data_IF_490829819873
#
_entry.id   IF_490829819873
#
_cell.length_a   1.000
_cell.length_b   1.000
_cell.length_c   1.000
_cell.angle_alpha   90.00
_cell.angle_beta   90.00
_cell.angle_gamma   90.00
#
_symmetry.space_group_name_H-M   'P 1'
#
loop_
_entity.id
_entity.type
_entity.pdbx_description
1 polymer ?
#
# COMPACT_ATOMS: atom_id res chain seq x y z
N UNK A 1 -116.49 7.70 -15.36
CA UNK A 1 -115.71 8.76 -15.59
C UNK A 1 -113.79 8.45 -15.51
N UNK A 2 -113.05 8.19 -16.45
CA UNK A 2 -111.88 7.23 -17.01
C UNK A 2 -111.08 9.15 -17.25
N UNK A 3 -110.02 9.07 -16.23
CA UNK A 3 -109.18 10.03 -15.67
C UNK A 3 -108.25 9.32 -16.86
N UNK A 4 -107.85 10.10 -17.78
CA UNK A 4 -106.09 9.52 -18.77
C UNK A 4 -104.96 10.91 -18.20
N UNK A 5 -104.32 10.47 -17.55
CA UNK A 5 -102.97 11.41 -17.04
C UNK A 5 -101.97 11.12 -18.41
N UNK A 6 -101.67 11.87 -19.56
CA UNK A 6 -101.15 12.13 -20.49
C UNK A 6 -99.57 12.95 -19.25
N UNK A 7 -98.75 12.03 -18.96
CA UNK A 7 -97.45 12.63 -18.58
C UNK A 7 -96.64 12.75 -20.13
N UNK A 8 -96.59 13.74 -20.38
CA UNK A 8 -95.55 14.48 -21.62
C UNK A 8 -94.33 14.38 -20.72
N UNK A 9 -93.45 13.20 -21.55
CA UNK A 9 -92.25 12.84 -21.12
C UNK A 9 -91.48 13.76 -21.89
N UNK A 10 -90.89 15.13 -21.53
CA UNK A 10 -89.54 15.74 -21.99
C UNK A 10 -88.81 15.55 -22.71
N UNK A 11 -88.74 14.66 -23.51
CA UNK A 11 -87.61 14.42 -24.63
C UNK A 11 -86.26 15.01 -24.08
N UNK A 12 -85.20 14.20 -24.01
CA UNK A 12 -83.58 14.91 -23.44
C UNK A 12 -83.30 15.40 -24.90
N UNK A 13 -83.09 17.33 -25.02
CA UNK A 13 -82.76 17.85 -26.09
C UNK A 13 -81.53 16.88 -26.29
N UNK A 14 -80.92 16.93 -27.49
CA UNK A 14 -79.85 16.28 -28.02
C UNK A 14 -78.53 17.01 -27.74
N UNK A 15 -78.45 18.22 -27.47
CA UNK A 15 -77.37 19.39 -26.87
C UNK A 15 -77.58 18.12 -25.30
N UNK A 16 -78.17 18.19 -24.53
CA UNK A 16 -78.10 17.25 -23.25
C UNK A 16 -76.72 16.06 -23.56
N UNK A 17 -77.17 15.50 -24.73
CA UNK A 17 -76.36 14.03 -24.83
C UNK A 17 -74.89 14.50 -24.89
N UNK A 18 -74.39 15.38 -26.29
CA UNK A 18 -73.35 15.89 -26.57
C UNK A 18 -72.78 16.07 -25.27
N UNK A 19 -73.21 17.17 -24.29
CA UNK A 19 -72.59 17.66 -23.03
C UNK A 19 -72.00 16.42 -22.16
N UNK A 20 -73.01 15.52 -21.75
CA UNK A 20 -72.52 13.88 -21.55
C UNK A 20 -71.31 13.35 -21.67
N UNK A 21 -71.23 12.77 -23.08
CA UNK A 21 -69.92 12.10 -24.19
C UNK A 21 -68.70 13.14 -23.45
N UNK A 22 -68.87 14.55 -23.39
CA UNK A 22 -67.84 15.34 -23.82
C UNK A 22 -67.34 15.59 -22.10
N UNK A 23 -68.11 15.62 -21.44
CA UNK A 23 -67.92 15.29 -19.73
C UNK A 23 -67.11 13.98 -19.41
N UNK A 24 -67.77 12.60 -19.87
CA UNK A 24 -66.92 11.29 -19.60
C UNK A 24 -65.70 11.47 -20.24
N UNK A 25 -65.64 11.96 -22.04
CA UNK A 25 -64.39 11.87 -22.63
C UNK A 25 -63.46 12.76 -21.77
N UNK A 26 -63.99 13.58 -21.23
CA UNK A 26 -63.23 14.44 -20.13
C UNK A 26 -62.40 14.02 -19.14
N UNK A 27 -63.29 13.19 -18.21
CA UNK A 27 -62.93 12.73 -16.97
C UNK A 27 -61.98 11.56 -17.33
N UNK A 28 -61.91 10.74 -18.61
CA UNK A 28 -61.53 9.84 -18.75
C UNK A 28 -60.06 10.20 -19.35
N UNK A 29 -59.83 11.08 -19.92
CA UNK A 29 -58.48 11.83 -20.55
C UNK A 29 -57.88 12.14 -19.10
N UNK A 30 -58.91 13.38 -17.88
CA UNK A 30 -58.54 13.60 -16.81
C UNK A 30 -57.45 12.31 -16.08
N UNK A 31 -58.22 11.50 -15.78
CA UNK A 31 -58.20 9.86 -14.92
C UNK A 31 -56.71 9.71 -15.36
N UNK A 32 -56.76 9.49 -16.78
CA UNK A 32 -55.80 8.78 -17.65
C UNK A 32 -54.09 9.51 -16.63
N UNK A 33 -54.32 10.66 -17.18
CA UNK A 33 -53.26 11.88 -16.83
C UNK A 33 -52.68 11.95 -15.54
N UNK A 34 -53.73 11.96 -14.25
CA UNK A 34 -52.85 11.58 -13.26
C UNK A 34 -52.31 9.96 -12.71
N UNK A 35 -53.27 9.34 -13.34
CA UNK A 35 -52.45 8.17 -13.28
C UNK A 35 -51.44 7.98 -13.94
N UNK A 36 -51.09 8.40 -15.32
CA UNK A 36 -49.40 9.02 -15.85
C UNK A 36 -48.84 9.93 -14.70
N UNK A 37 -49.02 10.53 -14.21
CA UNK A 37 -48.35 11.81 -13.73
C UNK A 37 -47.75 10.67 -11.85
N UNK A 38 -48.98 10.03 -11.20
CA UNK A 38 -48.55 9.11 -9.98
C UNK A 38 -47.44 7.91 -10.60
N UNK A 39 -47.65 7.52 -11.34
CA UNK A 39 -47.01 6.61 -12.02
C UNK A 39 -45.46 6.90 -12.45
N UNK A 40 -45.56 7.78 -12.64
CA UNK A 40 -44.31 8.94 -12.95
C UNK A 40 -43.52 9.26 -11.32
N UNK A 41 -44.21 10.14 -10.33
CA UNK A 41 -43.84 10.46 -9.56
C UNK A 41 -43.54 9.22 -8.73
N UNK A 42 -43.59 8.01 -8.72
CA UNK A 42 -43.63 6.76 -7.88
C UNK A 42 -42.35 6.57 -8.25
N UNK A 43 -42.06 5.96 -9.28
CA UNK A 43 -41.22 5.37 -10.42
C UNK A 43 -40.07 6.81 -10.40
N UNK A 44 -39.94 8.02 -10.21
CA UNK A 44 -38.70 8.89 -9.94
C UNK A 44 -38.40 8.58 -8.50
N UNK A 45 -39.33 8.93 -7.59
CA UNK A 45 -39.48 8.42 -6.09
C UNK A 45 -38.70 7.42 -6.01
N UNK A 46 -38.90 6.28 -6.56
CA UNK A 46 -38.26 4.43 -6.39
C UNK A 46 -36.79 4.65 -7.12
N UNK A 47 -36.56 5.26 -8.00
CA UNK A 47 -35.30 5.19 -8.26
C UNK A 47 -34.32 6.11 -7.61
N UNK A 48 -34.86 7.43 -7.54
CA UNK A 48 -34.14 8.16 -6.15
C UNK A 48 -33.85 7.72 -4.54
N UNK A 49 -34.77 6.89 -3.97
CA UNK A 49 -34.51 5.76 -3.55
C UNK A 49 -33.27 4.76 -3.21
N UNK A 50 -33.17 3.90 -4.42
CA UNK A 50 -32.65 3.12 -5.32
C UNK A 50 -31.08 4.02 -5.31
N UNK A 51 -30.90 4.95 -5.85
CA UNK A 51 -29.98 5.54 -6.40
C UNK A 51 -28.95 5.89 -4.69
N UNK A 52 -29.55 6.58 -3.86
CA UNK A 52 -29.26 6.53 -2.25
C UNK A 52 -29.15 5.35 -1.52
N UNK A 53 -29.42 4.27 -2.18
CA UNK A 53 -29.14 2.99 -1.19
C UNK A 53 -28.20 2.73 -1.92
N UNK A 54 -27.65 2.41 -3.64
CA UNK A 54 -26.54 2.16 -4.02
C UNK A 54 -25.18 3.40 -3.47
N UNK A 55 -25.16 4.48 -3.06
CA UNK A 55 -24.24 5.34 -2.54
C UNK A 55 -23.85 4.99 -1.45
N UNK A 56 -25.15 4.47 -0.68
CA UNK A 56 -24.73 4.12 0.87
C UNK A 56 -23.99 2.78 0.79
N UNK A 57 -24.43 1.83 0.05
CA UNK A 57 -24.00 0.36 0.10
C UNK A 57 -22.69 0.73 -0.22
N UNK A 58 -22.36 1.31 -1.59
CA UNK A 58 -20.88 1.69 -1.75
C UNK A 58 -19.69 2.22 -0.41
N UNK A 59 -20.51 3.49 0.28
CA UNK A 59 -19.47 3.67 1.29
C UNK A 59 -19.35 2.91 2.55
N UNK A 60 -20.16 2.04 2.66
CA UNK A 60 -20.45 1.01 3.55
C UNK A 60 -19.04 0.01 3.21
N UNK A 61 -18.90 -0.30 1.74
CA UNK A 61 -18.20 -0.98 1.55
C UNK A 61 -16.47 -0.75 1.57
N UNK A 62 -16.45 0.72 1.25
CA UNK A 62 -15.22 1.04 1.59
C UNK A 62 -14.76 1.15 2.63
N UNK A 63 -15.72 1.45 3.80
CA UNK A 63 -15.64 1.54 5.18
C UNK A 63 -14.89 -0.06 5.71
N UNK A 64 -15.57 -0.71 4.67
CA UNK A 64 -15.11 -2.25 5.51
C UNK A 64 -13.92 -1.99 4.91
N UNK A 65 -13.40 -1.94 3.84
CA UNK A 65 -12.00 -2.32 3.47
C UNK A 65 -10.82 -1.29 4.27
N UNK A 66 -11.26 0.02 4.62
CA UNK A 66 -10.26 0.63 5.96
C UNK A 66 -10.51 -0.22 6.94
N UNK A 67 -11.77 -0.79 7.64
CA UNK A 67 -11.55 -1.20 8.83
C UNK A 67 -10.90 -2.64 8.76
N UNK A 68 -10.94 -3.31 7.57
CA UNK A 68 -10.09 -4.76 7.29
C UNK A 68 -8.31 -4.61 7.34
N UNK A 69 -8.45 -3.32 6.71
CA UNK A 69 -6.57 -2.88 6.81
C UNK A 69 -6.04 -2.72 8.00
N UNK A 70 -6.87 -1.81 8.87
CA UNK A 70 -6.70 -1.42 9.99
C UNK A 70 -6.30 -2.37 11.11
N UNK A 71 -7.94 -3.13 11.09
CA UNK A 71 -7.67 -4.38 12.09
C UNK A 71 -6.49 -5.87 11.69
N UNK A 72 -5.98 -5.59 10.08
CA UNK A 72 -5.08 -6.76 10.02
C UNK A 72 -3.85 -6.07 10.64
N UNK A 73 -3.27 -4.79 10.10
CA UNK A 73 -2.05 -4.36 11.12
C UNK A 73 -2.46 -4.67 12.36
N UNK A 74 -3.37 -4.23 12.87
CA UNK A 74 -3.15 -4.24 14.26
C UNK A 74 -3.38 -5.82 15.27
N UNK A 75 -4.18 -6.97 14.50
CA UNK A 75 -4.04 -7.97 14.73
C UNK A 75 -2.28 -9.01 14.23
N UNK A 76 -1.54 -8.28 13.52
CA UNK A 76 -0.64 -8.75 12.71
C UNK A 76 -0.99 -10.42 11.15
N UNK A 77 -2.76 -10.47 11.50
CA UNK A 77 -3.18 -11.64 10.69
C UNK A 77 -3.74 -10.89 9.55
N UNK A 78 -3.57 -11.39 8.03
CA UNK A 78 -3.98 -11.07 6.83
C UNK A 78 -4.77 -12.30 6.08
N UNK A 79 -5.81 -12.85 6.93
CA UNK A 79 -6.24 -14.18 6.52
C UNK A 79 -7.82 -14.29 7.57
N UNK A 80 -8.61 -13.38 7.18
CA UNK A 80 -9.23 -13.56 8.23
C UNK A 80 -10.78 -13.00 7.11
N UNK A 81 -11.99 -13.19 8.06
CA UNK A 81 -13.39 -12.91 7.38
C UNK A 81 -14.23 -12.33 8.40
N UNK A 82 -14.87 -11.41 8.45
CA UNK A 82 -16.61 -10.71 9.32
C UNK A 82 -17.46 -10.56 8.68
N UNK A 83 -18.49 -10.43 9.26
CA UNK A 83 -19.64 -10.11 9.21
C UNK A 83 -20.18 -8.83 10.29
N UNK A 84 -20.17 -7.63 9.84
CA UNK A 84 -20.30 -6.57 10.78
C UNK A 84 -22.34 -6.10 10.38
N UNK A 85 -22.86 -5.00 11.38
CA UNK A 85 -24.00 -4.42 10.97
C UNK A 85 -23.65 -3.06 11.45
N UNK A 86 -23.99 -2.03 10.13
CA UNK A 86 -24.09 -1.10 9.63
C UNK A 86 -25.65 -0.62 10.30
N UNK A 87 -25.53 0.68 11.12
CA UNK A 87 -27.52 1.20 11.20
C UNK A 87 -28.09 1.02 10.16
N UNK A 88 -27.90 0.72 8.75
CA UNK A 88 -28.81 1.11 7.30
C UNK A 88 -28.38 -0.11 6.95
N UNK A 89 -27.42 -0.77 7.18
CA UNK A 89 -27.13 -2.14 5.89
C UNK A 89 -26.03 -3.17 6.63
N UNK A 90 -25.69 -3.94 6.41
CA UNK A 90 -24.77 -5.26 6.71
C UNK A 90 -23.24 -4.99 5.71
N UNK A 91 -22.43 -5.52 6.55
CA UNK A 91 -21.23 -5.76 5.35
C UNK A 91 -20.44 -7.02 5.99
N UNK A 92 -19.93 -7.48 5.29
CA UNK A 92 -19.11 -8.58 4.83
C UNK A 92 -17.56 -8.47 4.28
N UNK A 93 -16.97 -8.62 5.35
CA UNK A 93 -15.26 -8.33 4.75
C UNK A 93 -14.69 -9.63 4.90
N UNK A 94 -13.89 -9.82 3.39
CA UNK A 94 -12.51 -10.93 3.21
C UNK A 94 -11.27 -10.24 3.27
N UNK A 95 -10.38 -10.87 4.25
CA UNK A 95 -9.19 -10.80 3.87
C UNK A 95 -8.15 -11.90 3.32
N UNK A 96 -7.20 -12.14 2.42
CA UNK A 96 -6.92 -13.19 2.06
C UNK A 96 -5.34 -12.87 1.88
N UNK A 97 -4.49 -13.90 2.22
CA UNK A 97 -3.01 -13.72 1.54
C UNK A 97 -3.07 -14.70 0.11
N UNK A 98 -2.75 -14.03 -1.07
CA UNK A 98 -2.67 -14.62 -1.88
C UNK A 98 -1.49 -15.04 -2.75
N UNK A 99 -0.17 -15.03 -1.72
CA UNK A 99 1.01 -15.06 -2.18
C UNK A 99 1.71 -14.45 -0.58
N UNK A 100 3.05 -14.65 -0.64
CA UNK A 100 3.85 -14.25 0.16
C UNK A 100 3.99 -12.90 0.61
N UNK A 101 3.27 -12.03 -0.22
CA UNK A 101 3.77 -10.35 -0.18
C UNK A 101 2.33 -9.64 -0.12
N UNK A 102 1.15 -10.50 -1.10
CA UNK A 102 -0.23 -9.97 -1.86
C UNK A 102 -1.59 -10.34 -1.00
N UNK A 103 -2.33 -9.05 -0.49
CA UNK A 103 -3.60 -9.70 -0.15
C UNK A 103 -4.76 -8.93 -0.46
N UNK A 104 -5.73 -9.95 -0.88
CA UNK A 104 -6.89 -9.40 -1.72
C UNK A 104 -7.93 -9.57 -0.19
N UNK A 105 -7.95 -8.33 0.14
CA UNK A 105 -9.63 -7.67 0.80
C UNK A 105 -10.73 -7.27 0.16
N UNK A 106 -11.57 -7.99 0.27
CA UNK A 106 -12.82 -8.09 -0.49
C UNK A 106 -13.86 -7.65 1.01
N UNK A 107 -14.90 -6.59 0.05
CA UNK A 107 -15.89 -6.41 1.82
C UNK A 107 -17.23 -5.81 0.23
N UNK A 108 -18.27 -6.76 0.94
CA UNK A 108 -19.57 -6.64 0.66
C UNK A 108 -20.34 -6.02 1.62
N UNK A 109 -20.84 -5.42 0.71
CA UNK A 109 -21.82 -4.24 1.55
C UNK A 109 -23.44 -4.79 0.91
N UNK A 110 -24.73 -4.70 1.60
CA UNK A 110 -25.76 -4.57 1.36
C UNK A 110 -26.58 -3.83 2.57
N UNK A 111 -27.34 -2.70 1.37
CA UNK A 111 -28.45 -1.92 1.77
C UNK A 111 -29.75 -2.06 1.44
N UNK A 112 -30.70 -2.91 2.35
CA UNK A 112 -31.78 -3.14 1.18
C UNK A 112 -32.11 -4.41 0.08
N UNK A 113 -32.46 -3.52 -0.71
CA UNK A 113 -32.28 -4.81 -2.24
C UNK A 113 -30.75 -4.56 -2.56
N UNK A 114 -29.57 -3.49 -2.43
CA UNK A 114 -28.82 -2.93 -2.99
C UNK A 114 -27.43 -3.66 -2.32
N UNK A 115 -26.83 -4.38 -3.17
CA UNK A 115 -25.21 -4.62 -3.01
C UNK A 115 -24.25 -3.91 -3.38
N UNK A 116 -23.23 -4.00 -2.59
CA UNK A 116 -21.79 -3.58 -3.82
C UNK A 116 -20.62 -4.24 -3.50
N UNK A 117 -19.44 -4.59 -3.94
CA UNK A 117 -18.68 -5.39 -3.60
C UNK A 117 -17.35 -3.72 -4.58
N UNK A 118 -16.54 -4.23 -3.22
CA UNK A 118 -15.06 -3.52 -3.34
C UNK A 118 -14.38 -4.15 -3.23
N UNK A 119 -12.94 -4.33 -4.14
CA UNK A 119 -12.19 -4.81 -3.85
C UNK A 119 -10.73 -4.41 -3.57
N UNK A 120 -9.83 -4.80 -2.83
CA UNK A 120 -8.34 -3.52 -2.48
C UNK A 120 -7.52 -5.11 -2.64
N UNK A 121 -6.30 -5.12 -3.80
CA UNK A 121 -5.41 -6.03 -4.02
C UNK A 121 -3.91 -4.76 -3.14
N UNK A 122 -3.54 -5.68 -2.47
CA UNK A 122 -2.53 -4.89 -1.57
C UNK A 122 -1.39 -5.28 -1.47
N UNK A 123 0.28 -4.95 -1.73
CA UNK A 123 0.89 -5.65 -0.90
C UNK A 123 1.55 -5.42 0.00
N UNK A 124 1.52 -5.88 1.07
CA UNK A 124 2.20 -6.04 2.79
C UNK A 124 3.04 -6.65 2.26
N UNK A 125 4.57 -5.88 2.74
CA UNK A 125 6.07 -6.10 2.39
C UNK A 125 6.33 -6.27 3.91
N UNK A 126 6.91 -7.54 4.64
CA UNK A 126 7.51 -7.30 5.53
C UNK A 126 9.21 -6.91 5.40
N UNK A 127 9.44 -5.90 5.47
CA UNK A 127 11.03 -5.49 5.35
C UNK A 127 12.13 -6.01 5.64
N UNK A 128 11.79 -6.50 7.18
CA UNK A 128 13.07 -7.71 7.63
C UNK A 128 13.09 -8.73 6.91
N UNK A 129 11.97 -8.92 5.55
CA UNK A 129 12.40 -10.21 4.75
C UNK A 129 13.75 -9.75 3.72
N UNK A 130 13.76 -8.65 3.46
CA UNK A 130 14.11 -8.30 2.44
C UNK A 130 16.04 -8.27 2.45
N UNK A 131 16.51 -8.56 2.35
CA UNK A 131 18.22 -8.04 1.87
C UNK A 131 18.37 -6.97 0.90
N UNK A 132 17.74 -6.76 0.07
CA UNK A 132 17.40 -5.28 -0.42
C UNK A 132 16.38 -4.91 -1.14
N UNK A 133 16.18 -3.68 -0.57
CA UNK A 133 14.86 -2.96 -0.78
C UNK A 133 15.24 -1.63 -1.18
N UNK A 134 15.18 -1.18 -2.48
CA UNK A 134 15.79 -0.31 -3.11
C UNK A 134 14.54 0.84 -4.24
N UNK A 135 14.72 2.14 -3.90
CA UNK A 135 13.51 2.72 -5.20
C UNK A 135 14.39 3.04 -6.44
N UNK A 136 15.64 2.63 -6.70
CA UNK A 136 16.16 2.72 -8.07
C UNK A 136 16.20 1.46 -8.23
N UNK A 137 16.91 1.19 -9.87
CA UNK A 137 17.25 0.19 -10.25
C UNK A 137 18.20 -0.67 -10.26
N UNK A 138 18.29 -2.13 -10.82
CA UNK A 138 19.75 -3.01 -10.47
C UNK A 138 20.18 -2.80 -12.05
N UNK A 139 21.58 -2.08 -11.79
CA UNK A 139 22.18 -1.69 -13.43
C UNK A 139 23.17 -3.26 -13.19
N UNK A 140 23.48 -4.04 -13.52
CA UNK A 140 24.00 -5.26 -13.84
C UNK A 140 23.92 -6.80 -12.90
N UNK A 141 24.99 -7.25 -12.32
CA UNK A 141 24.50 -8.51 -11.70
C UNK A 141 24.54 -8.31 -10.26
N UNK A 142 23.61 -9.00 -9.62
CA UNK A 142 23.67 -9.01 -8.56
C UNK A 142 23.45 -10.34 -7.38
N UNK A 143 25.14 -11.08 -6.87
CA UNK A 143 24.45 -12.32 -6.25
C UNK A 143 23.49 -12.16 -5.11
N UNK A 144 22.84 -13.28 -5.20
CA UNK A 144 22.39 -13.51 -4.06
C UNK A 144 21.97 -14.60 -3.86
N UNK A 145 21.70 -15.16 -2.61
CA UNK A 145 21.45 -16.61 -1.90
C UNK A 145 19.76 -17.00 -2.41
N UNK A 146 19.48 -18.46 -2.57
CA UNK A 146 17.71 -18.48 -2.76
C UNK A 146 17.10 -18.34 -1.84
N UNK A 147 17.61 -17.50 -0.45
CA UNK A 147 16.66 -17.16 0.84
C UNK A 147 16.18 -15.77 0.81
N UNK A 148 17.03 -15.17 -0.13
CA UNK A 148 16.83 -13.66 -0.18
C UNK A 148 16.38 -12.71 -0.90
N UNK A 149 14.89 -12.03 -0.33
CA UNK A 149 13.95 -11.16 -1.12
C UNK A 149 14.58 -10.22 -1.50
N UNK A 150 14.37 -10.12 -2.64
CA UNK A 150 14.93 -8.66 -3.27
C UNK A 150 13.74 -7.58 -3.86
N UNK A 151 13.96 -6.49 -3.88
CA UNK A 151 12.93 -5.17 -4.09
C UNK A 151 13.85 -4.32 -4.62
N UNK A 152 13.62 -4.45 -6.24
CA UNK A 152 14.01 -3.16 -6.45
C UNK A 152 12.47 -2.39 -7.26
N UNK A 153 12.99 -0.51 -7.52
CA UNK A 153 12.01 -0.15 -7.97
C UNK A 153 10.80 0.30 -6.74
N UNK A 154 11.42 0.22 -5.53
CA UNK A 154 10.24 0.13 -4.37
C UNK A 154 9.62 1.42 -4.55
N UNK A 155 7.87 1.89 -4.67
CA UNK A 155 7.48 3.11 -4.75
C UNK A 155 7.46 4.30 -3.41
N UNK A 156 8.22 3.44 -2.33
CA UNK A 156 8.33 4.39 -1.14
C UNK A 156 9.68 3.11 -0.19
N UNK A 157 9.63 3.94 1.10
CA UNK A 157 11.32 3.29 1.47
C UNK A 157 10.65 3.23 3.00
N UNK A 158 11.40 2.56 3.72
CA UNK A 158 10.87 2.62 5.10
C UNK A 158 11.36 4.01 5.64
N UNK A 159 10.53 4.44 6.72
CA UNK A 159 10.33 5.42 7.34
C UNK A 159 11.15 5.71 8.31
N UNK A 160 12.32 6.02 8.42
CA UNK A 160 13.46 5.52 9.50
C UNK A 160 13.90 6.76 10.10
N UNK A 161 14.37 6.77 11.52
CA UNK A 161 14.22 8.35 11.73
C UNK A 161 15.37 8.70 11.56
N UNK A 162 16.05 9.72 10.97
CA UNK A 162 17.66 9.99 10.51
C UNK A 162 18.11 10.96 11.83
N UNK A 163 17.12 11.76 12.51
CA UNK A 163 17.31 12.32 13.71
C UNK A 163 18.16 11.32 14.74
N UNK A 164 17.27 10.29 14.74
CA UNK A 164 17.79 9.18 16.22
C UNK A 164 19.18 8.67 15.48
N UNK A 165 19.36 8.16 14.25
CA UNK A 165 20.30 7.81 13.55
C UNK A 165 21.88 8.42 13.81
N UNK A 166 21.06 9.79 13.60
CA UNK A 166 22.20 10.69 13.64
C UNK A 166 22.61 11.07 15.03
N UNK A 167 22.25 11.07 15.87
CA UNK A 167 22.27 10.96 17.49
C UNK A 167 22.88 10.07 18.15
N UNK A 168 22.96 8.97 17.50
CA UNK A 168 23.36 7.80 17.74
C UNK A 168 24.29 7.67 17.53
N UNK A 169 25.22 7.89 16.31
CA UNK A 169 26.25 8.44 15.30
C UNK A 169 26.93 8.93 15.77
N UNK A 170 26.37 10.41 16.43
CA UNK A 170 27.09 11.03 17.47
C UNK A 170 27.60 10.61 18.51
N UNK A 171 27.15 10.22 19.34
CA UNK A 171 27.18 9.59 20.83
C UNK A 171 28.18 8.26 20.70
N UNK A 172 28.33 7.95 19.52
CA UNK A 172 29.68 6.85 19.43
C UNK A 172 30.83 7.27 18.97
N UNK A 173 30.98 8.56 18.21
CA UNK A 173 32.14 9.52 18.01
C UNK A 173 32.04 8.67 16.33
N UNK A 174 31.25 8.85 15.44
CA UNK A 174 30.65 7.98 14.41
C UNK A 174 30.40 8.80 13.11
N UNK A 175 30.24 10.06 13.64
CA UNK A 175 29.58 10.92 12.50
C UNK A 175 30.23 11.62 12.01
N UNK A 176 30.32 11.78 10.84
CA UNK A 176 31.32 12.27 9.58
C UNK A 176 30.13 13.45 9.24
N UNK A 177 30.78 14.55 9.14
CA UNK A 177 30.15 15.89 8.07
C UNK A 177 30.50 15.97 6.56
N UNK A 178 31.01 14.89 6.21
CA UNK A 178 32.40 15.32 5.02
C UNK A 178 32.24 13.69 4.23
N UNK A 179 33.03 13.37 3.56
CA UNK A 179 32.99 12.08 2.77
C UNK A 179 33.78 11.03 4.17
N UNK A 180 33.67 9.91 3.77
CA UNK A 180 34.35 8.80 4.96
C UNK A 180 34.73 7.78 3.65
N UNK A 181 36.16 8.04 3.54
CA UNK A 181 37.05 6.96 3.00
C UNK A 181 37.32 5.90 4.10
N UNK A 182 37.15 4.47 3.87
CA UNK A 182 37.70 3.25 4.68
C UNK A 182 38.71 2.42 3.86
N UNK A 183 39.53 2.39 4.40
CA UNK A 183 40.83 1.91 3.84
C UNK A 183 41.89 0.98 4.32
N UNK A 184 41.85 -0.18 3.80
CA UNK A 184 42.51 -1.10 4.43
C UNK A 184 41.91 -1.59 5.88
N UNK A 185 40.30 -1.44 5.85
CA UNK A 185 39.35 -1.33 7.35
C UNK A 185 39.90 -0.39 8.30
N UNK A 186 40.48 1.35 8.15
CA UNK A 186 40.49 1.63 8.87
C UNK A 186 39.93 2.91 8.58
N UNK A 187 39.11 3.43 8.99
CA UNK A 187 38.45 3.40 10.74
C UNK A 187 37.95 1.64 10.43
N UNK A 188 38.51 1.33 11.81
CA UNK A 188 37.98 0.01 12.04
C UNK A 188 36.19 -0.39 12.72
N UNK A 189 35.31 -0.29 12.07
CA UNK A 189 33.95 -0.85 12.78
C UNK A 189 33.61 -3.06 12.84
N UNK A 190 33.14 -2.69 14.53
CA UNK A 190 32.47 -3.88 14.15
C UNK A 190 31.34 -3.70 14.11
N UNK A 191 29.87 -4.37 13.85
CA UNK A 191 28.31 -4.37 13.61
C UNK A 191 27.87 -3.78 14.58
N UNK A 192 28.87 -4.62 16.19
CA UNK A 192 28.09 -4.23 17.32
C UNK A 192 29.17 -3.44 18.12
N UNK A 193 28.88 -2.30 18.86
CA UNK A 193 29.46 -1.61 19.90
C UNK A 193 31.04 -2.65 20.57
N UNK A 194 30.38 -4.06 21.14
CA UNK A 194 31.24 -4.59 21.82
C UNK A 194 31.19 -5.63 21.13
N UNK A 195 32.38 -6.72 21.06
CA UNK A 195 32.65 -7.75 20.15
C UNK A 195 32.09 -8.89 20.80
N UNK A 196 30.81 -9.92 20.52
CA UNK A 196 30.43 -10.66 21.28
C UNK A 196 29.24 -10.96 22.35
N UNK A 197 28.84 -9.22 22.17
CA UNK A 197 27.64 -8.86 23.07
C UNK A 197 26.37 -8.44 21.60
N UNK A 198 25.80 -9.52 21.13
CA UNK A 198 24.54 -9.79 20.31
C UNK A 198 23.29 -8.82 21.10
N UNK A 199 23.09 -8.05 22.04
CA UNK A 199 22.23 -7.69 23.05
C UNK A 199 22.05 -6.26 22.96
N UNK A 200 23.59 -5.81 22.29
CA UNK A 200 24.13 -4.58 22.89
C UNK A 200 23.38 -3.53 21.46
N UNK A 201 23.92 -1.90 21.09
CA UNK A 201 23.65 -1.14 20.52
C UNK A 201 24.61 -1.34 19.30
N UNK A 202 24.00 -1.35 18.30
CA UNK A 202 24.64 -1.60 16.70
C UNK A 202 25.16 -0.15 16.51
N UNK A 203 26.24 -0.29 15.73
CA UNK A 203 27.46 0.83 15.54
C UNK A 203 26.88 1.16 14.17
N UNK A 204 26.29 2.80 14.62
CA UNK A 204 25.85 3.63 13.68
C UNK A 204 26.66 4.17 12.77
N UNK A 205 27.20 4.37 11.50
CA UNK A 205 28.36 5.49 11.22
C UNK A 205 27.29 6.03 9.66
N UNK A 206 27.31 7.42 10.02
CA UNK A 206 26.62 8.41 9.65
C UNK A 206 27.36 9.51 8.80
N UNK A 207 27.21 9.44 7.80
CA UNK A 207 27.72 9.97 6.33
C UNK A 207 27.16 10.95 5.83
N UNK A 208 27.03 12.35 6.12
CA UNK A 208 26.38 13.30 5.41
C UNK A 208 27.47 13.74 3.87
N UNK A 209 27.66 12.97 3.10
CA UNK A 209 28.42 12.73 2.05
C UNK A 209 28.71 11.53 1.45
N UNK A 210 29.75 11.24 0.48
CA UNK A 210 30.14 10.23 0.08
C UNK A 210 30.76 9.31 0.80
N UNK A 211 30.67 7.72 1.00
CA UNK A 211 31.17 6.52 1.92
C UNK A 211 31.95 6.14 0.64
N UNK A 212 33.50 5.84 0.99
CA UNK A 212 34.24 5.19 0.04
C UNK A 212 34.61 3.86 0.87
N UNK A 213 34.32 2.59 0.59
CA UNK A 213 35.24 1.30 1.10
C UNK A 213 36.31 0.95 0.33
N UNK A 214 37.44 0.95 0.68
CA UNK A 214 38.95 1.25 -0.55
C UNK A 214 39.68 -0.15 0.48
N UNK A 215 40.22 -1.31 -0.07
CA UNK A 215 41.29 -1.83 -0.10
C UNK A 215 41.37 -2.71 1.51
N UNK A 216 40.27 -2.91 1.82
CA UNK A 216 39.99 -3.67 3.10
C UNK A 216 40.20 -5.06 3.07
N UNK A 217 41.29 -5.67 3.79
CA UNK A 217 41.98 -7.13 4.61
C UNK A 217 40.52 -7.46 5.28
N UNK A 218 40.38 -6.67 5.80
CA UNK A 218 39.66 -6.42 7.25
C UNK A 218 38.14 -6.62 6.98
N UNK A 219 36.96 -7.10 7.56
CA UNK A 219 35.65 -7.07 7.40
C UNK A 219 35.46 -6.12 8.57
N UNK A 220 34.35 -4.73 7.61
CA UNK A 220 33.76 -3.98 8.22
C UNK A 220 32.25 -4.22 8.68
N UNK A 221 31.96 -3.54 9.54
CA UNK A 221 30.43 -3.52 10.20
C UNK A 221 30.03 -2.42 10.66
N UNK A 222 28.62 -2.18 10.72
CA UNK A 222 27.62 -1.34 10.78
C UNK A 222 26.55 -0.98 10.45
N UNK A 223 25.90 -0.35 10.61
CA UNK A 223 24.28 0.07 10.14
C UNK A 223 25.33 1.55 9.73
N UNK A 224 25.68 1.67 8.09
CA UNK A 224 25.83 2.70 6.94
C UNK A 224 24.74 3.14 6.75
N UNK A 225 24.83 4.80 7.72
CA UNK A 225 23.83 5.57 7.30
C UNK A 225 24.44 6.57 6.01
N UNK A 226 24.18 6.62 4.85
CA UNK A 226 25.04 7.43 3.89
C UNK A 226 24.00 8.28 2.93
N UNK A 227 24.40 9.71 3.28
CA UNK A 227 23.46 10.67 2.33
C UNK A 227 23.66 10.61 0.74
N UNK A 228 25.07 10.48 0.46
CA UNK A 228 25.79 10.40 -0.63
C UNK A 228 25.79 9.46 -1.45
N UNK A 229 26.75 9.34 -1.99
CA UNK A 229 27.58 7.78 -2.86
C UNK A 229 27.94 7.02 -2.03
N UNK A 230 28.08 5.60 -2.64
CA UNK A 230 28.47 4.60 -1.56
C UNK A 230 29.44 3.76 -2.76
N UNK A 231 30.43 3.92 -2.69
CA UNK A 231 31.50 3.36 -3.76
C UNK A 231 32.47 2.11 -3.09
N UNK A 232 32.20 0.88 -3.30
CA UNK A 232 32.72 -0.50 -2.80
C UNK A 232 33.92 -1.02 -3.66
N UNK A 233 35.45 -0.67 -3.52
CA UNK A 233 36.33 -0.94 -4.29
C UNK A 233 37.10 -2.06 -3.27
N UNK A 234 38.14 -2.94 -4.06
CA UNK A 234 38.55 -4.18 -3.32
C UNK A 234 38.46 -4.24 -1.92
N UNK A 235 36.82 -5.11 -1.27
CA UNK A 235 36.95 -5.20 0.01
C UNK A 235 36.76 -6.43 0.29
N UNK A 236 36.99 -7.25 1.40
CA UNK A 236 36.77 -8.40 1.56
C UNK A 236 35.35 -8.42 2.25
N UNK A 237 34.80 -8.10 3.21
CA UNK A 237 33.58 -8.26 3.12
C UNK A 237 32.93 -7.03 3.91
N UNK A 238 32.03 -7.00 4.24
CA UNK A 238 30.81 -6.10 5.20
C UNK A 238 29.51 -6.94 5.93
N UNK A 239 29.78 -6.33 7.00
CA UNK A 239 28.69 -6.86 8.00
C UNK A 239 27.93 -6.18 8.95
N UNK A 240 26.97 -5.73 7.60
CA UNK A 240 25.54 -4.75 8.11
C UNK A 240 24.85 -4.10 6.98
N UNK A 241 24.13 -3.47 7.42
CA UNK A 241 23.34 -2.39 6.52
C UNK A 241 23.56 -1.43 6.13
N UNK A 242 23.37 -0.69 4.90
CA UNK A 242 24.00 0.35 3.78
C UNK A 242 22.54 1.05 3.60
N UNK A 243 22.14 1.92 4.46
CA UNK A 243 20.73 2.52 4.24
C UNK A 243 21.01 3.97 3.45
N UNK A 244 20.85 3.78 2.42
CA UNK A 244 20.36 5.16 1.55
C UNK A 244 19.62 6.22 1.70
N UNK A 245 19.75 7.06 2.82
CA UNK A 245 18.27 8.00 3.37
C UNK A 245 18.08 8.90 2.23
N UNK A 246 19.04 9.32 1.45
CA UNK A 246 18.78 11.27 0.96
C UNK A 246 17.56 10.83 -0.22
N UNK A 247 16.50 11.27 -0.83
CA UNK A 247 15.63 11.27 -1.39
C UNK A 247 15.87 11.42 -3.14
N UNK A 248 17.14 11.74 -3.03
CA UNK A 248 17.65 12.51 -4.36
C UNK A 248 18.14 11.42 -4.97
N UNK A 249 17.21 11.09 -6.45
CA UNK A 249 17.42 9.85 -6.94
C UNK A 249 18.46 9.52 -8.00
N UNK A 250 19.47 10.13 -7.89
CA UNK A 250 21.13 10.27 -8.64
C UNK A 250 22.36 9.55 -7.84
N UNK A 251 21.89 9.09 -6.45
CA UNK A 251 23.03 8.02 -5.68
C UNK A 251 22.58 6.50 -6.30
N UNK A 252 23.89 6.24 -5.62
CA UNK A 252 24.25 4.69 -6.21
C UNK A 252 24.84 4.50 -5.19
N UNK A 253 25.03 2.70 -5.05
CA UNK A 253 25.61 2.01 -4.46
C UNK A 253 26.73 1.47 -5.92
N UNK A 254 27.42 1.64 -5.83
CA UNK A 254 28.79 1.26 -7.03
C UNK A 254 29.92 0.18 -6.58
N UNK A 255 29.90 -1.01 -7.12
CA UNK A 255 30.43 -2.04 -7.07
C UNK A 255 31.76 -1.93 -8.29
N UNK A 256 32.82 -1.54 -7.78
CA UNK A 256 33.80 -1.12 -9.17
C UNK A 256 35.03 -2.11 -8.63
N UNK A 257 35.75 -3.31 -9.24
CA UNK A 257 36.52 -3.79 -9.27
C UNK A 257 37.08 -4.86 -10.30
N UNK A 258 38.27 -5.24 -10.64
CA UNK A 258 38.59 -6.13 -11.67
C UNK A 258 38.41 -8.09 -11.61
N UNK A 259 39.05 -7.70 -9.97
CA UNK A 259 39.55 -9.21 -9.80
C UNK A 259 38.82 -9.85 -7.69
N UNK A 260 38.29 -9.24 -7.10
CA UNK A 260 37.55 -10.15 -6.31
C UNK A 260 35.86 -9.91 -6.27
N UNK A 261 35.41 -11.04 -6.14
CA UNK A 261 34.06 -11.48 -5.51
C UNK A 261 33.93 -10.59 -4.00
N UNK A 262 32.99 -9.69 -3.97
CA UNK A 262 32.40 -9.24 -2.42
C UNK A 262 30.95 -9.20 -2.06
N UNK A 263 31.12 -9.75 -0.39
CA UNK A 263 29.91 -10.12 0.26
C UNK A 263 29.52 -8.68 1.25
N UNK A 264 28.43 -8.62 1.50
CA UNK A 264 27.60 -7.92 2.53
C UNK A 264 26.76 -9.32 2.88
N UNK A 265 26.93 -9.04 3.98
CA UNK A 265 26.33 -9.94 5.12
C UNK A 265 25.33 -9.20 5.94
N UNK A 266 23.98 -9.05 5.74
CA UNK A 266 22.99 -7.51 6.11
C UNK A 266 21.74 -7.41 4.93
N UNK A 267 21.83 -6.28 4.49
CA UNK A 267 21.63 -5.53 3.48
C UNK A 267 21.59 -4.54 2.87
N UNK A 268 21.05 -3.92 1.77
CA UNK A 268 21.31 -2.71 1.41
C UNK A 268 19.56 -2.15 1.47
N UNK A 269 19.38 -1.20 2.05
CA UNK A 269 17.85 -0.24 1.87
C UNK A 269 18.14 1.42 1.49
N UNK A 270 17.27 1.53 0.83
CA UNK A 270 17.24 2.96 0.78
C UNK A 270 16.99 3.67 -0.67
N UNK A 271 17.03 4.73 -0.85
CA UNK A 271 17.27 5.63 -2.37
C UNK A 271 18.45 5.54 -3.39
N UNK A 272 18.28 4.57 -3.62
CA UNK A 272 19.39 4.39 -5.08
C UNK A 272 19.66 3.36 -5.90
N UNK A 273 20.27 3.35 -7.05
CA UNK A 273 20.46 2.37 -8.21
C UNK A 273 21.53 1.69 -7.75
N UNK A 274 21.66 0.21 -7.54
CA UNK A 274 22.57 -0.63 -7.90
C UNK A 274 23.68 -0.75 -8.95
N UNK A 275 24.41 -0.06 -9.29
CA UNK A 275 25.62 -0.51 -10.08
C UNK A 275 26.50 -1.67 -9.78
N UNK A 276 26.32 -2.72 -10.56
CA UNK A 276 27.45 -4.01 -10.15
C UNK A 276 27.57 -4.42 -11.46
N UNK A 277 28.90 -4.49 -11.12
CA UNK A 277 29.52 -5.33 -12.50
C UNK A 277 29.82 -6.93 -12.28
N UNK A 278 29.26 -7.30 -13.79
CA UNK A 278 29.88 -8.54 -13.78
C UNK A 278 31.38 -9.47 -13.77
N UNK A 279 32.07 -9.70 -13.26
CA UNK A 279 33.10 -10.53 -13.57
C UNK A 279 33.28 -11.50 -13.99
N UNK A 280 34.01 -12.24 -14.56
CA UNK A 280 34.93 -13.80 -14.95
C UNK A 280 33.93 -14.73 -14.64
N UNK A 281 33.90 -14.79 -13.43
CA UNK A 281 33.59 -15.54 -12.38
C UNK A 281 32.24 -15.56 -11.40
N UNK A 282 30.64 -14.12 -12.49
CA UNK A 282 29.91 -14.12 -12.06
C UNK A 282 29.51 -12.57 -11.17
N UNK A 283 28.85 -12.46 -10.27
CA UNK A 283 28.68 -10.86 -9.44
C UNK A 283 29.25 -10.14 -9.00
N UNK A 284 30.12 -9.43 -9.05
CA UNK A 284 31.02 -9.10 -8.36
C UNK A 284 30.72 -8.20 -6.75
N UNK A 285 29.39 -8.03 -6.66
CA UNK A 285 28.20 -7.81 -4.94
C UNK A 285 27.75 -9.25 -4.86
N UNK A 286 28.11 -9.81 -3.60
CA UNK A 286 26.93 -10.46 -3.53
C UNK A 286 26.56 -10.24 -2.16
N UNK A 287 24.82 -9.88 -2.02
CA UNK A 287 24.40 -9.79 -0.56
C UNK A 287 23.64 -10.97 -0.21
N UNK A 288 23.72 -11.21 1.53
CA UNK A 288 23.50 -12.61 2.05
C UNK A 288 22.36 -11.75 3.32
N UNK A 289 21.24 -12.21 3.09
CA UNK A 289 20.25 -12.08 4.26
C UNK A 289 21.31 -12.20 5.32
N UNK A 290 20.50 -11.21 6.45
CA UNK A 290 21.12 -11.78 7.98
C UNK A 290 20.33 -10.88 9.00
N UNK A 291 18.93 -11.61 9.01
CA UNK A 291 18.06 -11.41 10.41
C UNK A 291 18.63 -10.30 10.95
N UNK A 292 19.24 -11.22 12.09
CA UNK A 292 19.91 -10.01 13.27
C UNK A 292 20.29 -8.78 13.25
N UNK A 293 20.95 -8.40 11.36
CA UNK A 293 21.46 -6.96 11.75
C UNK A 293 20.15 -6.32 11.23
N UNK A 294 19.18 -6.83 10.35
CA UNK A 294 18.05 -6.37 9.71
C UNK A 294 17.14 -6.17 11.02
N UNK A 295 16.81 -6.86 12.05
CA UNK A 295 15.79 -6.66 13.44
C UNK A 295 16.59 -5.73 13.88
N UNK A 296 18.01 -5.35 13.95
CA UNK A 296 18.78 -4.52 14.88
C UNK A 296 18.58 -3.09 13.69
N UNK A 297 18.38 -2.98 12.63
CA UNK A 297 17.98 -1.68 11.94
C UNK A 297 16.67 -1.25 12.07
N UNK A 298 15.95 -2.36 11.89
CA UNK A 298 14.22 -1.81 12.00
C UNK A 298 14.03 -0.81 13.37
N UNK A 299 14.90 -1.50 14.46
CA UNK A 299 14.14 -1.08 15.87
C UNK A 299 14.67 1.07 15.87
N UNK A 300 15.24 1.15 14.65
CA UNK A 300 15.25 2.93 14.23
C UNK A 300 14.02 3.26 13.52
N UNK A 301 13.32 2.33 12.73
CA UNK A 301 11.81 2.55 12.24
C UNK A 301 11.12 3.46 13.11
N UNK A 302 10.45 4.52 12.52
CA UNK A 302 9.12 5.47 12.68
C UNK A 302 7.99 4.54 12.51
N UNK A 303 7.51 3.73 11.60
CA UNK A 303 6.46 3.01 11.70
C UNK A 303 6.62 1.69 13.00
N UNK A 304 5.84 1.45 13.59
CA UNK A 304 5.75 0.71 14.38
C UNK A 304 5.90 -1.19 14.13
N UNK A 305 5.62 -1.37 12.66
CA UNK A 305 5.82 -2.33 12.06
C UNK A 305 6.47 -1.77 10.57
N UNK A 306 7.29 -2.77 10.46
CA UNK A 306 8.48 -3.19 9.05
C UNK A 306 7.50 -3.21 8.02
N UNK A 307 6.29 -2.54 8.15
CA UNK A 307 5.18 -3.40 7.02
C UNK A 307 4.83 -1.77 6.21
N UNK A 308 5.05 -2.21 5.00
CA UNK A 308 4.97 -1.74 3.64
C UNK A 308 3.62 -1.61 3.15
N UNK A 309 2.57 -1.15 3.10
CA UNK A 309 1.36 -1.14 2.90
C UNK A 309 1.27 -0.78 1.22
N UNK A 310 1.55 -1.31 -0.31
CA UNK A 310 1.00 -0.56 -1.25
C UNK A 310 0.22 -1.37 -2.01
N UNK A 311 -0.44 0.01 -1.95
CA UNK A 311 -1.89 -0.38 -3.35
C UNK A 311 -1.71 -0.33 -4.42
N UNK A 312 -2.12 -1.88 -5.03
CA UNK A 312 -2.18 -2.12 -6.49
C UNK A 312 -3.36 -2.00 -6.98
N UNK A 313 -4.59 -2.01 -6.79
CA UNK A 313 -6.01 -1.99 -7.78
C UNK A 313 -6.66 -1.75 -7.13
N UNK A 314 -7.80 -0.44 -7.46
CA UNK A 314 -9.29 -1.14 -6.68
C UNK A 314 -10.36 -1.40 -7.52
N UNK A 315 -11.24 -2.47 -7.55
CA UNK A 315 -12.17 -2.97 -8.22
C UNK A 315 -13.65 -2.69 -7.62
N UNK A 316 -14.54 -2.09 -7.98
CA UNK A 316 -15.58 -2.01 -7.50
C UNK A 316 -16.70 -2.66 -8.28
N UNK A 317 -17.33 -3.77 -8.05
CA UNK A 317 -18.52 -4.09 -9.05
C UNK A 317 -20.15 -3.78 -8.55
N UNK A 318 -20.28 -3.25 -10.34
CA UNK A 318 -21.60 -2.58 -9.63
C UNK A 318 -22.70 -3.44 -10.16
#
# INVERSE_FOLDING_TARGET
MKIIFTSEIDKPSAESGIGLVAAIAFITIFTSLILIMARYIWTNSHRNALAAGDEKAYYIAESGIEYAVKKSLDLDNWNWNENGNYAEGTVSVSVSSLGEDTVLISSHSQVGITAKRNSLLLYVINLMDYSVYVSGILNGSLGYDSIERLRFDAPQLPLMSLDSLKQVAQAQGRYYNNNLSINNGTPAFGFWSNPGDHDQDANVVYVEKNLVISKTNATIGGIFVVMGKVTMQWSKSINGIIYMANPSSTKSVVCQSFFTYRTLYGGIIGNANIKSTTGWFGPRLTVYYNSTFLEKFYTYSLQPDPVIIEKISWVSDY
#
